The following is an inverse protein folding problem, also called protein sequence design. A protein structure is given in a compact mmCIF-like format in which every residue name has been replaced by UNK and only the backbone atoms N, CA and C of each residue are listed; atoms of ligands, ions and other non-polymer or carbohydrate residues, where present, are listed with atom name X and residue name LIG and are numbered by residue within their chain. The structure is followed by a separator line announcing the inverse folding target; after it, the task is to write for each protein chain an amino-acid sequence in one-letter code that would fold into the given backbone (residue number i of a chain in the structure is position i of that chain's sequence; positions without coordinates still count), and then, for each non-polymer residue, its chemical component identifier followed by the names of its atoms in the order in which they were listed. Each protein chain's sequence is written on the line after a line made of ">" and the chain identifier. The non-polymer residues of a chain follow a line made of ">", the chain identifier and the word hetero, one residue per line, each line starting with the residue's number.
data_IF_616809486907
#
_entry.id   IF_616809486907
#
_cell.length_a   1.000
_cell.length_b   1.000
_cell.length_c   1.000
_cell.angle_alpha   90.00
_cell.angle_beta   90.00
_cell.angle_gamma   90.00
#
_symmetry.space_group_name_H-M   'P 1'
#
loop_
_entity.id
_entity.type
_entity.pdbx_description
1 polymer ?
#
# COMPACT_ATOMS: atom_id res chain seq x y z
N UNK A 1 -13.65 0.16 -15.89
CA UNK A 1 -14.39 -0.58 -14.81
C UNK A 1 -14.43 0.58 -13.69
N UNK A 2 -15.03 0.63 -12.58
CA UNK A 2 -14.63 2.18 -11.86
C UNK A 2 -14.44 1.19 -10.37
N UNK A 3 -13.11 1.66 -10.22
CA UNK A 3 -12.71 1.19 -8.52
C UNK A 3 -13.50 1.80 -7.55
N UNK A 4 -13.53 0.96 -6.31
CA UNK A 4 -13.71 1.68 -5.33
C UNK A 4 -13.05 2.69 -4.62
N UNK A 5 -13.32 2.96 -3.39
CA UNK A 5 -12.04 3.84 -2.65
C UNK A 5 -11.07 2.90 -1.99
N UNK A 6 -11.34 1.53 -1.18
CA UNK A 6 -10.14 0.76 -0.62
C UNK A 6 -9.57 0.14 -2.07
N UNK A 7 -10.07 -0.15 -3.40
CA UNK A 7 -9.46 -0.53 -4.31
C UNK A 7 -8.23 0.91 -4.72
N UNK A 8 -8.66 1.70 -5.04
CA UNK A 8 -8.33 3.18 -5.48
C UNK A 8 -6.64 2.94 -4.43
N UNK A 9 -7.00 2.85 -2.86
CA UNK A 9 -5.65 2.93 -2.11
C UNK A 9 -4.89 1.33 -2.38
N UNK A 10 -5.61 0.73 -2.30
CA UNK A 10 -4.64 -0.72 -2.88
C UNK A 10 -3.47 -0.29 -4.14
N UNK A 11 -4.20 0.30 -5.49
CA UNK A 11 -3.33 0.56 -6.61
C UNK A 11 -2.43 1.94 -6.11
N UNK A 12 -3.14 2.69 -5.05
CA UNK A 12 -1.79 3.92 -4.86
C UNK A 12 -0.79 3.24 -3.97
N UNK A 13 -1.41 2.59 -3.21
CA UNK A 13 -0.30 1.93 -2.23
C UNK A 13 0.98 0.91 -3.23
N UNK A 14 0.60 0.15 -4.54
CA UNK A 14 1.45 -0.33 -4.78
C UNK A 14 2.54 0.90 -5.86
N UNK A 15 1.89 1.63 -6.33
CA UNK A 15 2.08 2.63 -6.72
C UNK A 15 2.98 3.47 -5.92
N UNK A 16 3.15 3.57 -4.69
CA UNK A 16 4.34 4.41 -4.01
C UNK A 16 5.42 3.57 -3.78
N UNK A 17 4.72 1.77 -3.78
CA UNK A 17 6.31 0.92 -3.12
C UNK A 17 6.55 0.21 -4.29
N UNK A 18 6.25 0.12 -5.43
CA UNK A 18 6.79 -0.83 -6.08
C UNK A 18 7.43 0.60 -7.41
N UNK A 19 8.34 0.31 -8.18
CA UNK A 19 9.03 1.41 -9.46
C UNK A 19 8.26 1.32 -10.51
N UNK A 20 7.20 0.85 -10.26
CA UNK A 20 5.90 1.59 -11.99
C UNK A 20 6.21 2.77 -11.95
N UNK A 21 6.66 3.75 -11.46
CA UNK A 21 6.80 5.30 -11.80
C UNK A 21 8.72 6.02 -11.61
N UNK A 22 9.19 6.03 -12.06
CA UNK A 22 10.94 6.82 -12.10
C UNK A 22 10.33 7.75 -11.83
N UNK A 23 10.44 8.79 -10.45
CA UNK A 23 9.95 9.93 -10.18
C UNK A 23 11.17 11.26 -11.07
N UNK A 24 12.18 10.93 -11.67
CA UNK A 24 13.30 11.52 -12.53
C UNK A 24 13.02 11.66 -13.89
N UNK A 25 11.80 10.68 -14.07
CA UNK A 25 11.03 10.93 -15.89
C UNK A 25 10.06 11.54 -16.10
N UNK A 26 9.66 12.79 -14.86
CA UNK A 26 8.69 13.60 -15.06
C UNK A 26 9.00 14.95 -15.57
N UNK A 27 10.24 14.87 -14.82
CA UNK A 27 10.80 16.86 -15.10
C UNK A 27 10.49 16.81 -16.45
N UNK A 28 9.60 18.25 -16.72
CA UNK A 28 9.87 18.72 -17.83
C UNK A 28 8.61 18.09 -19.06
N UNK A 29 7.74 16.76 -18.49
CA UNK A 29 6.47 16.48 -19.19
C UNK A 29 5.38 17.30 -19.07
N UNK A 30 5.00 17.17 -19.94
CA UNK A 30 3.39 18.08 -20.68
C UNK A 30 2.40 17.14 -19.52
N UNK A 31 1.41 17.67 -19.19
CA UNK A 31 0.01 17.85 -18.39
C UNK A 31 -0.44 16.59 -19.21
N UNK A 32 -0.43 16.31 -20.39
CA UNK A 32 -0.93 15.21 -21.19
C UNK A 32 0.00 14.15 -20.95
N UNK A 33 1.16 14.12 -21.04
CA UNK A 33 2.57 13.26 -20.68
C UNK A 33 2.09 12.49 -19.71
N UNK A 34 1.78 13.08 -18.44
CA UNK A 34 2.27 12.94 -17.18
C UNK A 34 0.79 12.45 -16.66
N UNK A 35 -0.41 12.37 -17.51
CA UNK A 35 -1.52 11.89 -17.69
C UNK A 35 -1.97 10.22 -18.16
N UNK A 36 -1.07 10.34 -19.30
CA UNK A 36 -0.89 8.84 -19.92
C UNK A 36 0.50 7.89 -18.76
N UNK A 37 1.00 8.12 -18.60
CA UNK A 37 2.35 7.84 -17.53
C UNK A 37 1.37 7.51 -15.94
N UNK A 38 0.35 8.45 -15.97
CA UNK A 38 -0.33 7.78 -14.64
C UNK A 38 -1.50 6.77 -14.86
N UNK A 39 -2.16 6.55 -15.80
CA UNK A 39 -2.71 5.48 -16.95
C UNK A 39 -1.98 4.06 -16.87
N UNK A 40 -0.91 4.33 -17.40
CA UNK A 40 0.28 2.89 -16.92
C UNK A 40 0.67 2.39 -16.10
N UNK A 41 0.63 3.52 -15.02
CA UNK A 41 1.34 3.09 -14.02
C UNK A 41 -0.23 2.14 -12.85
N UNK A 42 -1.19 2.87 -13.20
CA UNK A 42 -2.38 2.40 -12.87
C UNK A 42 -2.57 1.07 -12.86
N UNK A 43 -2.69 1.05 -14.66
CA UNK A 43 -2.47 -0.04 -15.29
C UNK A 43 -1.63 -1.28 -14.70
N UNK A 44 -0.14 -0.79 -14.87
CA UNK A 44 0.91 -1.93 -14.04
C UNK A 44 0.11 -2.40 -12.57
N UNK A 45 0.01 -1.14 -11.99
CA UNK A 45 -0.32 -1.55 -10.19
C UNK A 45 -1.55 -2.38 -10.11
N UNK A 46 -2.72 -2.19 -11.06
CA UNK A 46 -4.02 -3.20 -11.12
C UNK A 46 -3.33 -4.50 -11.77
N UNK A 47 -2.72 -4.69 -12.61
CA UNK A 47 -1.96 -6.11 -13.28
C UNK A 47 -1.10 -6.75 -12.32
N UNK A 48 0.11 -6.30 -11.60
CA UNK A 48 0.57 -6.47 -10.10
C UNK A 48 -0.79 -7.42 -9.10
N UNK A 49 -2.07 -6.27 -8.77
CA UNK A 49 -2.65 -6.76 -7.86
C UNK A 49 -3.12 -7.78 -8.33
N UNK A 50 -3.72 -7.88 -9.97
CA UNK A 50 -4.28 -9.53 -10.07
C UNK A 50 -3.47 -10.49 -10.40
N UNK A 51 -2.29 -10.54 -10.72
CA UNK A 51 -1.31 -11.46 -10.16
C UNK A 51 -0.92 -11.94 -9.00
N UNK A 52 -0.84 -11.12 -7.81
CA UNK A 52 -0.92 -11.38 -6.53
C UNK A 52 -1.93 -11.43 -5.44
N UNK A 53 -2.85 -10.85 -5.67
CA UNK A 53 -3.81 -10.75 -4.65
C UNK A 53 -5.30 -10.80 -4.97
N UNK A 54 -5.30 -11.90 -5.88
CA UNK A 54 -6.85 -12.62 -5.82
C UNK A 54 -7.95 -11.84 -5.27
N UNK A 55 -8.33 -12.04 -4.13
CA UNK A 55 -9.15 -11.00 -3.52
C UNK A 55 -9.21 -9.58 -3.57
N UNK A 56 -7.94 -8.93 -3.68
CA UNK A 56 -8.36 -7.29 -4.37
C UNK A 56 -9.55 -7.11 -4.76
N UNK A 57 -10.55 -7.61 -5.76
CA UNK A 57 -11.50 -7.47 -6.56
C UNK A 57 -12.60 -7.58 -5.81
N UNK A 58 -12.56 -8.46 -4.85
CA UNK A 58 -13.47 -8.83 -4.30
C UNK A 58 -14.31 -7.61 -3.39
N UNK A 59 -13.46 -6.64 -2.78
CA UNK A 59 -13.79 -5.15 -1.90
C UNK A 59 -13.72 -5.83 -0.51
N UNK A 60 -13.38 -6.62 -0.42
CA UNK A 60 -13.82 -7.13 1.05
C UNK A 60 -12.34 -6.59 1.39
N UNK A 61 -11.55 -5.64 2.31
CA UNK A 61 -10.41 -5.65 3.11
C UNK A 61 -10.14 -7.11 4.12
N UNK A 62 -8.92 -7.73 4.20
CA UNK A 62 -8.82 -8.52 5.29
C UNK A 62 -9.08 -8.04 6.59
N UNK A 63 -9.93 -8.84 7.21
CA UNK A 63 -10.16 -8.03 8.52
C UNK A 63 -9.52 -8.27 9.10
N UNK A 64 -8.97 -6.61 9.77
CA UNK A 64 -7.67 -5.95 10.05
C UNK A 64 -8.07 -6.82 11.40
N UNK A 65 -6.62 -8.21 11.88
CA UNK A 65 -6.65 -8.58 12.98
C UNK A 65 -6.05 -7.50 14.01
N UNK A 66 -6.82 -6.82 14.99
CA UNK A 66 -6.29 -6.24 15.57
C UNK A 66 -5.12 -6.85 16.50
N UNK A 67 -4.36 -6.27 16.05
CA UNK A 67 -2.83 -6.25 17.11
C UNK A 67 -2.84 -5.55 18.11
N UNK A 68 -3.39 -5.90 19.59
CA UNK A 68 -3.36 -4.52 20.63
C UNK A 68 -1.56 -5.24 21.24
N UNK A 69 -1.30 -4.40 20.83
CA UNK A 69 -0.01 -4.32 21.85
C UNK A 69 0.21 -3.92 23.16
N UNK A 70 -0.42 -4.68 23.74
CA UNK A 70 -0.41 -4.41 25.45
C UNK A 70 1.28 -3.16 25.53
N UNK A 71 1.36 -2.14 26.29
CA UNK A 71 2.06 -2.05 26.57
C UNK A 71 2.83 -2.73 27.19
N UNK A 72 4.30 -3.24 27.37
CA UNK A 72 4.82 -3.81 28.30
C UNK A 72 5.55 -3.34 29.50
N UNK A 73 4.53 -3.55 31.01
CA UNK A 73 4.79 -2.88 31.89
C UNK A 73 5.90 -3.80 32.28
N UNK A 74 7.01 -2.86 32.30
CA UNK A 74 8.14 -3.45 33.24
C UNK A 74 7.90 -3.85 34.62
N UNK A 75 7.82 -4.64 34.74
CA UNK A 75 7.90 -5.26 35.60
C UNK A 75 8.98 -6.22 35.69
N UNK A 76 9.98 -5.65 36.32
CA UNK A 76 11.49 -6.32 37.00
C UNK A 76 12.47 -5.70 37.32
N UNK A 77 12.73 -5.16 38.67
CA UNK A 77 14.60 -5.31 39.03
C UNK A 77 14.45 -5.10 40.31
N UNK A 78 14.60 -6.52 40.67
CA UNK A 78 15.41 -7.35 41.79
C UNK A 78 15.87 -6.62 43.43
N UNK A 79 16.16 -7.16 44.26
CA UNK A 79 17.19 -7.76 45.59
C UNK A 79 16.91 -6.34 46.85
N UNK A 80 16.13 -7.35 47.89
CA UNK A 80 17.14 -8.02 48.64
C UNK A 80 16.91 -8.77 49.79
N UNK A 81 17.76 -9.82 49.85
CA UNK A 81 17.25 -10.85 51.30
C UNK A 81 18.96 -10.49 52.67
N UNK A 82 17.72 -9.99 54.03
CA UNK A 82 18.16 -10.01 55.31
C UNK A 82 17.11 -9.77 56.15
#
# INVERSE_FOLDING_TARGET
>A
MKLTAYQRRLVTYVKCNHPCYPKRKTKGMSKQELAELEKQADGNAIAWLDSRVRQWRENSPPKTNKIYVAPVTDEDDEHEPN
#
